data_IF_461163191524
#
_entry.id   IF_461163191524
#
_cell.length_a   1.000
_cell.length_b   1.000
_cell.length_c   1.000
_cell.angle_alpha   90.00
_cell.angle_beta   90.00
_cell.angle_gamma   90.00
#
_symmetry.space_group_name_H-M   'P 1'
#
loop_
_entity.id
_entity.type
_entity.pdbx_description
1 polymer ?
#
# COMPACT_ATOMS: atom_id res chain seq x y z
N UNK A 1 23.83 17.75 26.29
CA UNK A 1 22.76 16.83 25.65
C UNK A 1 23.37 16.27 24.05
N UNK A 2 23.45 14.92 24.08
CA UNK A 2 24.25 14.48 22.98
C UNK A 2 22.87 14.18 22.06
N UNK A 3 22.49 14.99 21.02
CA UNK A 3 21.03 15.02 19.64
C UNK A 3 21.56 12.79 19.45
N UNK A 4 20.53 12.65 19.16
CA UNK A 4 20.20 11.54 19.14
C UNK A 4 20.01 11.71 16.94
N UNK A 5 20.83 11.18 16.47
CA UNK A 5 20.23 10.66 15.22
C UNK A 5 18.88 10.09 14.49
N UNK A 6 18.31 10.87 14.14
CA UNK A 6 16.72 10.27 13.74
C UNK A 6 17.45 9.18 12.67
N UNK A 7 16.90 7.77 13.46
CA UNK A 7 16.74 6.57 12.66
C UNK A 7 15.95 6.68 11.76
N UNK A 8 16.17 6.13 10.85
CA UNK A 8 14.61 5.99 9.86
C UNK A 8 14.32 4.94 9.67
N UNK A 9 13.28 4.05 10.11
CA UNK A 9 12.41 2.57 9.94
C UNK A 9 12.18 2.37 8.45
N UNK A 10 12.46 1.74 8.01
CA UNK A 10 12.30 1.36 6.53
C UNK A 10 11.99 0.01 6.75
N UNK A 11 10.36 0.07 6.47
CA UNK A 11 10.24 -1.25 6.13
C UNK A 11 9.29 -1.66 5.24
N UNK A 12 9.81 -2.46 4.08
CA UNK A 12 9.86 -3.06 2.75
C UNK A 12 8.70 -4.29 2.83
N UNK A 13 7.73 -3.96 2.68
CA UNK A 13 6.54 -5.60 2.51
C UNK A 13 6.62 -5.40 0.73
N UNK A 14 7.05 -6.84 0.35
CA UNK A 14 6.24 -7.26 -0.54
C UNK A 14 6.54 -8.79 -1.11
N UNK A 15 5.32 -9.21 -1.75
CA UNK A 15 5.34 -10.55 -2.16
C UNK A 15 6.55 -10.95 -3.27
N UNK A 16 8.21 -11.13 -3.13
CA UNK A 16 8.47 -11.74 -4.10
C UNK A 16 8.15 -12.89 -4.55
N UNK A 17 7.29 -13.09 -5.94
CA UNK A 17 7.25 -14.09 -6.49
C UNK A 17 8.10 -14.66 -6.84
N UNK A 18 8.46 -16.06 -6.13
CA UNK A 18 9.34 -17.08 -6.92
C UNK A 18 10.53 -17.04 -7.28
N UNK A 19 11.98 -16.55 -6.84
CA UNK A 19 12.81 -17.61 -6.77
C UNK A 19 13.56 -17.80 -5.36
N UNK A 20 13.86 -18.88 -5.09
CA UNK A 20 14.71 -19.66 -4.01
C UNK A 20 16.34 -18.38 -3.81
N UNK A 21 15.73 -18.20 -2.54
CA UNK A 21 17.27 -17.66 -1.54
C UNK A 21 16.96 -17.09 -0.43
N UNK A 22 15.93 -17.13 0.57
CA UNK A 22 15.61 -16.86 1.96
C UNK A 22 15.65 -18.26 3.08
N UNK A 23 16.60 -19.57 2.81
CA UNK A 23 15.77 -20.25 3.76
C UNK A 23 16.76 -19.85 5.26
N UNK A 24 16.41 -20.00 6.56
CA UNK A 24 16.47 -19.70 7.87
C UNK A 24 18.13 -20.14 7.95
N UNK A 25 18.45 -18.39 9.09
CA UNK A 25 19.67 -19.13 9.62
C UNK A 25 20.35 -17.90 10.15
N UNK A 26 20.07 -17.33 11.68
CA UNK A 26 21.04 -16.52 12.44
C UNK A 26 22.07 -15.89 12.40
N UNK A 27 22.32 -15.55 11.22
CA UNK A 27 23.51 -14.56 10.64
C UNK A 27 23.44 -13.15 11.60
N UNK A 28 24.85 -12.77 12.67
CA UNK A 28 24.34 -11.61 13.15
C UNK A 28 24.66 -10.46 11.71
N UNK A 29 24.28 -9.66 11.87
CA UNK A 29 24.25 -8.37 10.81
C UNK A 29 25.57 -7.80 10.95
N UNK A 30 25.79 -7.51 9.34
CA UNK A 30 27.49 -7.13 9.69
C UNK A 30 27.44 -5.57 9.83
N UNK A 31 28.14 -4.80 10.66
CA UNK A 31 28.25 -3.73 11.41
C UNK A 31 28.72 -2.85 10.54
N UNK A 32 28.68 -2.94 8.90
CA UNK A 32 29.07 -1.57 8.18
C UNK A 32 27.88 -1.95 6.39
N UNK A 33 26.72 -1.89 7.21
CA UNK A 33 25.90 -1.45 5.71
C UNK A 33 24.70 0.07 6.11
N UNK A 34 23.92 -0.02 4.82
CA UNK A 34 23.10 1.01 5.38
C UNK A 34 21.73 0.60 6.04
N UNK A 35 21.90 -0.87 6.31
CA UNK A 35 20.90 -1.35 7.27
C UNK A 35 21.36 -1.34 8.86
N UNK A 36 20.83 -0.29 9.80
CA UNK A 36 21.06 -0.44 10.85
C UNK A 36 20.71 -1.57 11.75
N UNK A 37 19.52 -2.23 11.58
CA UNK A 37 19.11 -3.00 12.71
C UNK A 37 18.20 -3.50 11.43
N UNK A 38 17.80 -5.12 11.67
CA UNK A 38 16.42 -5.66 11.37
C UNK A 38 15.97 -6.68 12.32
N UNK A 39 14.89 -6.96 12.16
CA UNK A 39 13.23 -7.65 13.63
C UNK A 39 12.54 -8.36 12.16
N UNK A 40 11.58 -9.51 12.93
CA UNK A 40 10.99 -10.31 12.46
C UNK A 40 10.17 -9.17 12.82
N UNK A 41 9.01 -8.93 11.81
CA UNK A 41 7.87 -8.27 11.75
C UNK A 41 6.87 -8.81 12.44
N UNK A 42 6.32 -8.24 13.77
CA UNK A 42 5.64 -7.93 14.73
C UNK A 42 4.15 -7.16 14.68
N UNK A 43 3.03 -7.73 15.04
CA UNK A 43 1.63 -7.04 15.22
C UNK A 43 1.53 -6.48 16.86
N UNK A 44 1.44 -5.41 17.21
CA UNK A 44 1.35 -4.31 16.29
C UNK A 44 2.55 -3.57 15.69
N UNK A 45 2.46 -2.93 15.04
CA UNK A 45 4.45 -2.84 14.10
C UNK A 45 5.10 -1.81 15.31
N UNK A 46 6.45 -2.13 15.29
CA UNK A 46 7.10 -1.00 16.01
C UNK A 46 7.69 0.10 15.63
N UNK A 47 7.00 0.57 14.63
CA UNK A 47 7.16 1.24 13.81
C UNK A 47 7.49 2.68 14.35
N UNK A 48 8.83 3.33 14.90
CA UNK A 48 9.26 4.47 15.79
C UNK A 48 9.42 5.28 14.53
N UNK A 49 8.69 6.77 14.99
CA UNK A 49 8.71 7.85 14.42
C UNK A 49 10.01 8.26 14.44
N UNK A 50 10.73 9.03 13.32
CA UNK A 50 10.51 9.09 12.27
C UNK A 50 10.00 7.66 11.20
N UNK A 51 9.24 7.53 10.17
CA UNK A 51 9.50 6.20 9.73
C UNK A 51 9.06 6.44 7.87
N UNK A 52 9.66 5.44 7.15
CA UNK A 52 9.47 5.45 6.01
C UNK A 52 8.32 3.93 5.69
N UNK A 53 7.50 3.45 5.48
CA UNK A 53 6.72 2.54 5.26
C UNK A 53 6.44 2.39 3.91
N UNK A 54 6.81 0.89 2.65
CA UNK A 54 6.55 1.05 1.20
C UNK A 54 6.62 -0.36 1.07
N UNK A 55 5.21 -0.54 0.62
CA UNK A 55 4.14 -1.98 0.42
C UNK A 55 4.28 -1.93 -1.12
N UNK A 56 4.51 -2.85 -1.99
CA UNK A 56 4.48 -3.06 -3.10
C UNK A 56 3.63 -4.29 -3.66
N UNK A 57 2.62 -3.54 -4.20
CA UNK A 57 1.12 -4.23 -4.83
C UNK A 57 1.16 -4.91 -5.90
N UNK A 58 1.16 -5.99 -6.20
CA UNK A 58 1.35 -7.04 -7.35
C UNK A 58 0.16 -7.72 -7.57
N UNK A 59 -0.82 -7.80 -8.07
CA UNK A 59 -2.03 -8.83 -8.39
C UNK A 59 -2.78 -8.96 -9.57
N UNK A 60 -2.35 -10.12 -10.42
CA UNK A 60 -3.21 -10.86 -11.53
C UNK A 60 -4.45 -11.42 -11.09
N UNK A 61 -5.22 -10.22 -11.44
CA UNK A 61 -6.75 -10.47 -11.32
C UNK A 61 -7.20 -11.29 -12.47
N UNK A 62 -8.42 -12.09 -12.62
CA UNK A 62 -9.00 -12.71 -13.64
C UNK A 62 -9.49 -11.57 -14.30
N UNK A 63 -10.34 -11.43 -15.22
CA UNK A 63 -11.60 -11.27 -16.03
C UNK A 63 -12.44 -10.58 -14.73
N UNK A 64 -12.92 -9.08 -15.59
CA UNK A 64 -13.74 -8.78 -14.33
C UNK A 64 -15.26 -9.00 -14.85
N UNK A 65 -16.17 -8.50 -14.13
CA UNK A 65 -17.79 -8.63 -14.76
C UNK A 65 -18.01 -7.38 -14.75
N UNK A 66 -19.37 -7.10 -15.03
CA UNK A 66 -20.27 -5.48 -14.90
C UNK A 66 -20.32 -4.55 -13.96
N UNK A 67 -19.90 -5.60 -12.64
CA UNK A 67 -19.91 -4.67 -11.23
C UNK A 67 -18.51 -4.64 -10.91
N UNK A 68 -17.29 -4.82 -11.73
CA UNK A 68 -16.41 -4.54 -11.53
C UNK A 68 -15.42 -5.38 -10.55
N UNK A 69 -15.66 -6.31 -10.43
CA UNK A 69 -15.52 -7.96 -9.56
C UNK A 69 -15.44 -8.88 -9.99
N UNK A 70 -14.21 -9.94 -9.91
CA UNK A 70 -13.83 -10.90 -10.29
C UNK A 70 -15.21 -11.36 -10.92
N UNK A 71 -15.14 -11.71 -12.02
CA UNK A 71 -15.25 -12.95 -12.92
C UNK A 71 -15.25 -14.83 -12.22
N UNK A 72 -15.07 -14.60 -11.13
CA UNK A 72 -13.98 -15.88 -10.64
C UNK A 72 -14.63 -16.18 -9.47
N UNK A 73 -14.36 -17.42 -8.71
CA UNK A 73 -14.91 -17.73 -7.65
C UNK A 73 -13.97 -17.09 -6.48
N UNK A 74 -14.59 -16.62 -5.44
CA UNK A 74 -13.87 -16.52 -4.22
C UNK A 74 -14.18 -17.09 -3.15
N UNK A 75 -14.47 -18.70 -3.17
CA UNK A 75 -14.49 -19.76 -2.34
C UNK A 75 -12.86 -20.17 -1.83
N UNK A 76 -12.86 -19.79 -0.66
CA UNK A 76 -11.43 -20.60 -0.23
C UNK A 76 -10.43 -18.95 -0.30
N UNK A 77 -10.93 -17.95 -0.93
CA UNK A 77 -9.97 -16.89 -0.28
C UNK A 77 -10.67 -16.40 1.04
N UNK A 78 -8.84 -16.15 1.40
CA UNK A 78 -8.83 -15.22 2.83
C UNK A 78 -8.97 -13.52 2.89
N UNK A 79 -10.25 -13.62 3.11
CA UNK A 79 -10.88 -12.03 3.44
C UNK A 79 -10.29 -11.06 4.26
N UNK A 80 -9.66 -10.02 4.20
CA UNK A 80 -8.95 -9.33 5.78
C UNK A 80 -7.29 -9.25 5.60
N UNK A 81 -6.99 -9.95 4.60
CA UNK A 81 -5.49 -9.94 4.57
C UNK A 81 -4.66 -9.34 3.28
N UNK A 82 -3.51 -8.85 3.54
CA UNK A 82 -2.98 -7.91 2.51
C UNK A 82 -2.40 -8.83 2.08
N UNK A 83 -2.25 -10.06 2.11
CA UNK A 83 -0.84 -10.81 1.45
C UNK A 83 -1.16 -12.59 1.30
N UNK A 84 -0.56 -13.51 0.71
CA UNK A 84 -0.04 -14.88 0.74
C UNK A 84 -1.36 -15.80 0.35
N UNK A 85 -2.40 -14.84 -0.53
CA UNK A 85 -3.21 -15.66 -1.22
C UNK A 85 -2.61 -16.89 -2.05
N UNK A 86 -2.89 -17.97 -1.56
CA UNK A 86 -2.82 -19.03 -2.63
C UNK A 86 -3.23 -19.57 -4.35
N UNK A 87 -4.37 -18.65 -4.63
CA UNK A 87 -4.90 -17.89 -5.94
C UNK A 87 -4.07 -17.71 -6.52
N UNK A 88 -3.17 -16.91 -6.03
CA UNK A 88 -2.14 -15.72 -6.60
C UNK A 88 -2.63 -14.34 -6.86
N UNK A 89 -3.58 -14.01 -6.11
CA UNK A 89 -4.36 -12.79 -5.98
C UNK A 89 -4.97 -12.57 -5.14
N UNK A 90 -5.24 -11.23 -4.24
CA UNK A 90 -5.46 -11.03 -2.90
C UNK A 90 -6.64 -10.10 -3.41
N UNK A 91 -7.87 -10.12 -2.39
CA UNK A 91 -9.06 -9.20 -2.14
C UNK A 91 -8.79 -8.69 -1.22
N UNK A 92 -7.33 -8.25 -0.61
CA UNK A 92 -7.21 -7.51 0.12
C UNK A 92 -8.76 -7.84 1.25
N UNK A 93 -8.81 -6.44 2.18
CA UNK A 93 -9.77 -5.90 3.02
C UNK A 93 -11.65 -5.87 1.82
N UNK A 94 -11.57 -6.02 0.49
CA UNK A 94 -12.43 -6.21 0.06
C UNK A 94 -13.32 -7.35 0.24
N UNK A 95 -14.93 -7.08 0.01
CA UNK A 95 -15.63 -8.24 -0.16
C UNK A 95 -16.45 -8.61 -1.35
N UNK A 96 -16.06 -7.73 -2.36
CA UNK A 96 -16.69 -7.88 -3.51
C UNK A 96 -15.84 -7.43 -4.93
N UNK A 97 -15.47 -6.09 -4.29
CA UNK A 97 -14.13 -5.81 -5.38
C UNK A 97 -12.99 -5.66 -4.26
N UNK A 98 -11.49 -5.91 -4.67
CA UNK A 98 -10.26 -5.96 -4.40
C UNK A 98 -10.05 -4.55 -4.06
N UNK A 99 -9.46 -4.85 -2.66
CA UNK A 99 -8.65 -3.59 -1.85
C UNK A 99 -9.03 -2.89 -0.67
N UNK A 100 -8.91 -1.99 -0.36
CA UNK A 100 -8.98 -1.24 1.03
C UNK A 100 -10.11 -0.51 1.58
N UNK A 101 -11.20 -1.16 2.26
CA UNK A 101 -12.56 -0.66 2.62
C UNK A 101 -12.25 0.54 3.61
N UNK A 102 -13.14 1.51 3.93
CA UNK A 102 -13.17 2.62 4.61
C UNK A 102 -12.20 2.21 6.09
N UNK A 103 -11.38 3.17 6.10
CA UNK A 103 -10.04 2.85 7.12
C UNK A 103 -9.57 4.17 7.01
N UNK A 104 -8.89 4.32 8.52
CA UNK A 104 -8.53 5.73 9.07
C UNK A 104 -7.10 6.08 8.82
N UNK A 105 -6.41 7.23 8.43
CA UNK A 105 -5.19 7.75 9.03
C UNK A 105 -4.54 9.07 9.38
N UNK A 106 -3.84 9.16 9.91
CA UNK A 106 -3.33 10.59 10.77
C UNK A 106 -1.97 10.32 11.24
N UNK A 107 -1.53 11.85 11.31
CA UNK A 107 0.09 12.34 10.97
C UNK A 107 0.90 11.70 10.50
N UNK A 108 0.86 10.85 9.17
CA UNK A 108 1.56 11.04 8.13
C UNK A 108 0.74 11.21 6.85
N UNK A 109 1.47 10.91 5.83
CA UNK A 109 1.03 11.18 4.55
C UNK A 109 1.37 9.68 3.60
N UNK A 110 0.86 9.31 2.80
CA UNK A 110 0.47 8.48 1.67
C UNK A 110 0.97 8.64 0.42
N UNK A 111 1.83 8.04 -0.54
CA UNK A 111 2.08 8.05 -2.20
C UNK A 111 1.65 7.30 -2.62
N UNK A 112 0.50 6.93 -3.29
CA UNK A 112 -0.21 5.52 -4.30
C UNK A 112 0.42 5.88 -5.48
N UNK A 113 1.29 5.30 -6.18
CA UNK A 113 1.97 5.20 -7.64
C UNK A 113 1.32 3.79 -8.21
N UNK A 114 0.11 4.34 -9.11
CA UNK A 114 -0.35 2.91 -9.75
C UNK A 114 -0.43 2.48 -11.33
N UNK A 115 1.43 1.85 -11.29
CA UNK A 115 1.60 1.57 -12.34
C UNK A 115 0.76 0.96 -13.33
N UNK A 116 0.13 0.04 -12.89
CA UNK A 116 -0.41 -0.71 -13.74
C UNK A 116 -2.09 -0.96 -12.80
N UNK A 117 -3.13 -0.79 -13.77
CA UNK A 117 -4.78 -1.43 -13.00
C UNK A 117 -5.40 0.46 -12.42
N UNK A 118 -5.95 0.41 -11.68
CA UNK A 118 -7.00 1.09 -11.47
C UNK A 118 -7.34 1.38 -10.15
N UNK A 119 -7.53 2.78 -8.77
CA UNK A 119 -7.93 2.63 -8.21
C UNK A 119 -8.78 3.52 -7.67
N UNK A 120 -9.70 3.42 -7.35
CA UNK A 120 -11.40 4.27 -6.88
C UNK A 120 -11.10 4.41 -5.08
N UNK A 121 -10.68 6.11 -5.37
CA UNK A 121 -10.39 6.65 -4.08
C UNK A 121 -11.81 7.09 -4.03
N UNK A 122 -12.36 6.98 -2.37
CA UNK A 122 -13.33 8.00 -1.14
C UNK A 122 -13.04 8.46 -0.38
N UNK A 123 -13.16 9.60 0.25
CA UNK A 123 -12.57 10.31 1.55
C UNK A 123 -13.67 10.58 2.17
N UNK A 124 -13.78 10.96 3.35
CA UNK A 124 -14.09 11.98 4.67
C UNK A 124 -14.79 13.66 4.08
N UNK A 125 -13.64 14.14 3.18
CA UNK A 125 -13.71 15.25 2.98
C UNK A 125 -14.76 15.22 1.38
N UNK A 126 -14.90 14.26 1.37
CA UNK A 126 -16.09 14.11 0.22
C UNK A 126 -15.54 14.05 -1.34
N UNK A 127 -14.37 13.99 -1.29
CA UNK A 127 -13.31 14.05 -2.50
C UNK A 127 -14.01 11.85 -2.80
N UNK A 128 -13.95 11.84 -4.61
CA UNK A 128 -13.48 10.84 -5.12
C UNK A 128 -12.79 10.79 -6.51
N UNK A 129 -12.74 9.72 -6.98
CA UNK A 129 -12.15 9.81 -8.01
C UNK A 129 -11.29 8.30 -8.44
N UNK A 130 -10.84 8.30 -9.63
CA UNK A 130 -10.49 6.97 -10.01
C UNK A 130 -9.23 7.48 -10.58
N UNK A 131 -7.85 6.85 -10.75
CA UNK A 131 -6.41 7.11 -11.27
C UNK A 131 -6.02 5.76 -11.27
N UNK A 132 -4.89 6.06 -12.63
CA UNK A 132 -4.40 4.54 -12.74
C UNK A 132 -3.10 4.70 -13.67
N UNK A 133 -2.48 3.99 -14.19
CA UNK A 133 -1.88 4.08 -15.61
C UNK A 133 -0.43 4.71 -15.57
N UNK A 134 0.17 5.01 -13.91
CA UNK A 134 1.11 6.27 -13.84
C UNK A 134 0.85 6.91 -13.06
N UNK A 135 -0.51 7.24 -12.80
CA UNK A 135 -0.98 8.45 -11.65
C UNK A 135 -0.38 8.36 -10.66
N UNK A 136 0.32 9.17 -9.94
CA UNK A 136 0.28 9.41 -8.77
C UNK A 136 -0.58 10.06 -7.62
N UNK A 137 -1.07 9.55 -6.67
CA UNK A 137 -1.95 10.42 -5.42
C UNK A 137 -0.80 10.30 -4.09
N UNK A 138 -0.56 11.87 -3.99
CA UNK A 138 -0.30 12.51 -2.76
C UNK A 138 -1.38 12.55 -1.66
N UNK A 139 -1.22 12.33 -0.92
CA UNK A 139 -2.43 12.20 0.35
C UNK A 139 -1.61 12.66 1.63
N UNK A 140 -1.76 13.90 2.15
CA UNK A 140 -1.54 14.10 3.37
C UNK A 140 -2.54 13.79 4.59
N UNK A 141 -2.62 12.77 5.40
CA UNK A 141 -4.00 12.82 6.45
C UNK A 141 -3.48 13.83 7.84
N UNK A 142 -2.62 14.17 8.05
CA UNK A 142 -2.68 14.55 9.01
C UNK A 142 -3.62 15.03 10.15
N UNK A 143 -3.89 16.36 10.94
CA UNK A 143 -5.45 15.73 11.80
C UNK A 143 -5.76 14.60 11.84
N UNK A 144 -5.90 13.69 10.34
CA UNK A 144 -7.35 12.54 10.05
C UNK A 144 -7.44 12.63 8.90
N UNK A 145 -7.62 11.65 8.54
CA UNK A 145 -8.68 11.14 7.23
C UNK A 145 -9.43 9.62 7.40
N UNK A 146 -10.52 9.86 6.52
CA UNK A 146 -11.20 8.68 6.43
C UNK A 146 -11.30 8.35 4.67
N UNK A 147 -10.87 7.12 4.86
CA UNK A 147 -10.92 7.02 3.35
C UNK A 147 -10.74 5.49 2.53
N UNK A 148 -11.25 5.27 1.81
CA UNK A 148 -11.17 3.75 0.57
C UNK A 148 -10.55 3.68 -0.52
N UNK A 149 -9.62 3.01 -0.82
CA UNK A 149 -8.87 2.72 -2.05
C UNK A 149 -9.30 1.05 -2.95
N UNK A 150 -10.12 1.19 -3.76
CA UNK A 150 -10.48 -0.63 -4.07
C UNK A 150 -10.09 -0.59 -5.00
N UNK A 151 -9.95 -1.34 -6.05
CA UNK A 151 -9.56 -1.86 -7.06
C UNK A 151 -9.95 -2.46 -8.16
N UNK A 152 -11.02 -1.71 -8.97
CA UNK A 152 -12.06 -2.04 -9.94
C UNK A 152 -11.95 -2.38 -10.98
N UNK A 153 -12.21 -4.16 -11.43
CA UNK A 153 -11.55 -4.60 -12.66
C UNK A 153 -12.55 -4.43 -13.67
N UNK A 154 -12.19 -4.07 -14.60
CA UNK A 154 -12.44 -3.36 -16.00
C UNK A 154 -12.57 -4.03 -17.16
N UNK A 155 -11.58 -4.95 -17.18
CA UNK A 155 -11.61 -5.96 -18.29
C UNK A 155 -12.02 -7.03 -18.14
N UNK A 156 -13.15 -7.18 -19.11
CA UNK A 156 -14.12 -8.19 -18.67
C UNK A 156 -13.67 -9.54 -19.65
N UNK A 157 -12.61 -9.22 -20.57
CA UNK A 157 -12.34 -10.36 -21.61
C UNK A 157 -10.72 -10.67 -20.86
N UNK A 158 -10.14 -9.80 -20.31
CA UNK A 158 -8.42 -10.61 -20.47
C UNK A 158 -8.44 -10.05 -18.48
N UNK A 159 -6.99 -10.80 -17.98
CA UNK A 159 -6.55 -10.28 -16.90
C UNK A 159 -6.54 -9.10 -16.78
N UNK A 160 -6.96 -8.28 -15.00
CA UNK A 160 -6.76 -7.53 -14.74
C UNK A 160 -5.83 -7.01 -13.92
N UNK A 161 -4.07 -6.61 -14.17
CA UNK A 161 -3.35 -6.47 -13.55
C UNK A 161 -3.29 -5.35 -12.68
N UNK A 162 -3.19 -5.26 -11.33
CA UNK A 162 -3.04 -4.45 -10.91
C UNK A 162 -1.26 -4.29 -10.48
N UNK A 163 -0.38 -3.18 -10.33
CA UNK A 163 0.44 -2.76 -9.99
C UNK A 163 0.98 -1.55 -9.07
N UNK A 164 0.86 -1.61 -8.34
CA UNK A 164 1.16 -0.03 -6.99
C UNK A 164 2.52 -0.34 -6.14
N UNK A 165 2.27 0.96 -5.69
CA UNK A 165 3.87 1.34 -4.61
C UNK A 165 2.41 2.04 -3.35
N UNK A 166 2.59 1.68 -2.30
CA UNK A 166 1.87 2.57 -1.29
C UNK A 166 2.83 2.70 -0.04
N UNK A 167 3.70 4.31 -0.44
CA UNK A 167 4.69 4.76 0.10
C UNK A 167 3.71 5.45 1.93
N UNK A 168 4.13 5.46 3.06
CA UNK A 168 4.06 6.03 3.95
C UNK A 168 4.95 6.75 4.71
N UNK A 169 4.93 8.29 4.61
CA UNK A 169 5.58 8.95 5.13
C UNK A 169 5.61 10.24 6.26
N UNK A 170 6.30 9.56 7.43
CA UNK A 170 5.82 10.49 8.56
C UNK A 170 6.11 11.74 8.69
N UNK A 171 4.74 12.24 8.94
CA UNK A 171 5.10 13.62 9.24
C UNK A 171 5.93 14.29 10.47
N UNK A 172 6.53 15.32 10.20
CA UNK A 172 7.28 15.94 11.44
C UNK A 172 6.02 16.57 12.46
N UNK A 173 6.57 16.60 14.01
CA UNK A 173 5.89 16.74 15.08
C UNK A 173 5.03 17.65 14.61
N UNK A 174 5.40 19.01 14.31
CA UNK A 174 4.65 20.17 14.41
C UNK A 174 3.54 20.20 13.20
N UNK A 175 3.76 19.38 12.19
CA UNK A 175 2.75 18.90 11.26
C UNK A 175 2.13 17.77 11.15
N UNK A 176 1.86 17.35 12.30
CA UNK A 176 0.74 16.00 12.51
C UNK A 176 -0.14 16.01 12.58
N UNK A 177 -0.72 17.29 12.45
CA UNK A 177 -2.45 18.11 13.10
C UNK A 177 -2.87 18.86 11.86
N UNK A 178 -2.06 18.92 10.60
CA UNK A 178 -2.29 19.80 9.73
C UNK A 178 -3.63 19.78 9.11
N UNK A 179 -4.65 20.39 8.24
CA UNK A 179 -5.92 19.91 7.85
C UNK A 179 -5.56 18.62 6.56
N UNK A 180 -6.11 17.66 6.52
CA UNK A 180 -6.09 16.60 5.48
C UNK A 180 -6.52 16.94 4.23
N UNK A 181 -5.26 16.49 3.02
CA UNK A 181 -5.88 16.81 1.50
C UNK A 181 -4.93 15.92 0.81
N UNK A 182 -5.08 16.09 -0.61
CA UNK A 182 -3.81 15.30 -1.67
C UNK A 182 -4.20 16.30 -2.76
N UNK A 183 -2.94 15.77 -3.40
CA UNK A 183 -2.67 16.17 -4.70
C UNK A 183 -2.37 15.16 -5.50
N UNK A 184 -3.22 15.24 -6.60
CA UNK A 184 -2.72 14.17 -7.76
C UNK A 184 -1.50 14.65 -8.95
N UNK A 185 -0.56 13.89 -8.97
CA UNK A 185 0.21 13.88 -10.31
C UNK A 185 -0.10 12.92 -11.06
N UNK A 186 -0.63 13.30 -12.64
CA UNK A 186 -0.96 12.73 -13.83
C UNK A 186 0.25 12.08 -14.25
N UNK A 187 0.04 10.88 -14.90
CA UNK A 187 0.98 10.34 -15.34
C UNK A 187 1.85 11.13 -16.42
N UNK A 188 1.58 11.88 -17.36
CA UNK A 188 1.61 13.27 -18.30
C UNK A 188 2.99 14.23 -17.31
N UNK A 189 2.48 14.40 -16.27
CA UNK A 189 3.37 15.31 -15.43
C UNK A 189 4.35 14.53 -14.63
N UNK A 190 4.57 13.35 -14.47
CA UNK A 190 5.19 12.53 -14.17
C UNK A 190 7.00 12.07 -14.33
N UNK A 191 7.82 12.54 -14.71
CA UNK A 191 8.96 11.92 -15.46
C UNK A 191 10.40 11.58 -14.91
#
# INVERSE_FOLDING_TARGET
MKGRRPILCIVLLGCLVNTTMFSACGAPAPKRGPIISDHAMSFPFDCESPFLFAVYHLDHYPPGNKDMTPNASLKGHRMGADFGHPSGWNMYHGEEIPGFPKHPHRGFETITVTRRGWVDHTDSLGNAGRFGGGDVQWMTAGAGINHAEMFPLLNQEAENVLELFQIWINLPKRSKMVEPGFKMFWAEDVR
#
